data_IF_450730786909
#
_entry.id   IF_450730786909
#
_cell.length_a   1.000
_cell.length_b   1.000
_cell.length_c   1.000
_cell.angle_alpha   90.00
_cell.angle_beta   90.00
_cell.angle_gamma   90.00
#
_symmetry.space_group_name_H-M   'P 1'
#
loop_
_entity.id
_entity.type
_entity.pdbx_description
1 polymer ?
#
# COMPACT_ATOMS: atom_id res chain seq x y z
N UNK A 1 34.92 1.55 55.66
CA UNK A 1 34.44 1.21 54.80
C UNK A 1 33.56 2.13 54.22
N UNK A 2 34.25 2.27 53.14
CA UNK A 2 33.47 3.11 51.96
C UNK A 2 32.56 2.22 51.03
N UNK A 3 31.41 2.76 51.11
CA UNK A 3 30.00 2.56 49.91
C UNK A 3 30.60 3.00 48.83
N UNK A 4 31.05 2.11 47.70
CA UNK A 4 30.91 2.90 46.59
C UNK A 4 28.84 2.63 46.08
N UNK A 5 28.47 4.12 45.68
CA UNK A 5 27.25 4.04 45.02
C UNK A 5 27.90 3.79 43.73
N UNK A 6 27.46 3.20 42.91
CA UNK A 6 27.28 2.42 41.89
C UNK A 6 25.88 3.45 41.10
N UNK A 7 25.91 4.53 40.66
CA UNK A 7 25.20 5.22 39.84
C UNK A 7 24.93 5.00 38.43
N UNK A 8 24.47 3.89 37.99
CA UNK A 8 24.44 3.13 36.69
C UNK A 8 23.16 4.09 36.12
N UNK A 9 23.81 5.71 35.30
CA UNK A 9 23.29 6.62 34.76
C UNK A 9 22.69 5.75 33.62
N UNK A 10 21.15 5.41 33.38
CA UNK A 10 20.54 5.04 32.68
C UNK A 10 20.09 6.41 31.72
N UNK A 11 21.37 6.09 30.72
CA UNK A 11 21.44 6.93 29.02
C UNK A 11 19.86 7.09 28.37
N UNK A 12 19.10 7.62 28.95
CA UNK A 12 17.59 7.46 28.20
C UNK A 12 18.34 8.27 26.95
N UNK A 13 18.32 7.40 25.80
CA UNK A 13 19.09 7.88 24.59
C UNK A 13 17.58 8.78 23.71
N UNK A 14 17.58 10.24 24.07
CA UNK A 14 16.98 10.75 23.79
C UNK A 14 15.94 10.93 22.49
N UNK A 15 14.55 10.65 21.96
CA UNK A 15 14.25 10.52 20.49
C UNK A 15 14.88 11.64 19.36
N UNK A 16 15.17 11.25 18.45
CA UNK A 16 15.77 12.36 17.63
C UNK A 16 14.75 11.97 16.55
N UNK A 17 13.55 12.79 16.10
CA UNK A 17 12.49 12.80 15.02
C UNK A 17 13.53 13.45 14.13
N UNK A 18 13.01 12.59 12.93
CA UNK A 18 12.89 12.64 11.81
C UNK A 18 11.95 13.75 10.58
N UNK A 19 12.09 14.76 9.84
CA UNK A 19 11.28 14.88 9.26
C UNK A 19 11.63 15.65 7.87
N UNK A 20 11.69 14.80 6.96
CA UNK A 20 12.12 15.06 5.29
C UNK A 20 11.48 14.43 4.36
N UNK A 21 11.55 15.32 2.99
CA UNK A 21 11.07 15.42 1.42
C UNK A 21 11.63 16.06 1.13
N UNK A 22 12.13 14.77 0.02
CA UNK A 22 13.20 15.13 -0.92
C UNK A 22 12.55 14.42 -2.41
N UNK A 23 13.89 14.72 -3.01
CA UNK A 23 14.06 13.64 -4.53
C UNK A 23 15.28 13.12 -4.63
N UNK A 24 14.53 11.77 -4.88
CA UNK A 24 16.00 10.62 -4.86
C UNK A 24 16.45 10.19 -6.09
N UNK A 25 17.23 9.62 -7.15
CA UNK A 25 17.87 9.43 -8.18
C UNK A 25 17.20 7.43 -7.88
N UNK A 26 16.39 7.17 -8.64
CA UNK A 26 15.51 5.79 -8.53
C UNK A 26 15.89 5.07 -10.03
N UNK A 27 15.99 4.18 -10.61
CA UNK A 27 15.81 3.71 -12.01
C UNK A 27 16.43 5.21 -13.11
N UNK A 28 17.39 5.72 -12.66
CA UNK A 28 17.92 6.43 -13.33
C UNK A 28 16.86 8.01 -13.64
N UNK A 29 16.05 8.50 -12.67
CA UNK A 29 14.76 9.30 -12.52
C UNK A 29 15.08 9.55 -10.76
N UNK A 30 14.90 11.22 -10.63
CA UNK A 30 14.31 11.94 -9.62
C UNK A 30 12.77 11.45 -9.27
N UNK A 31 12.81 10.93 -8.27
CA UNK A 31 11.39 10.46 -7.20
C UNK A 31 11.34 10.75 -6.13
N UNK A 32 10.22 11.33 -5.69
CA UNK A 32 9.70 12.05 -4.16
C UNK A 32 9.63 11.16 -3.13
N UNK A 33 9.98 11.25 -2.25
CA UNK A 33 9.86 10.25 -1.01
C UNK A 33 9.74 11.43 0.26
N UNK A 34 9.04 10.77 1.60
CA UNK A 34 8.97 11.79 2.82
C UNK A 34 9.21 10.49 3.59
N UNK A 35 9.94 11.22 4.71
CA UNK A 35 10.64 10.19 5.60
C UNK A 35 10.63 11.08 7.02
N UNK A 36 9.62 9.83 7.64
CA UNK A 36 8.67 10.99 9.13
C UNK A 36 8.50 10.18 10.51
N UNK A 37 9.03 10.57 11.44
CA UNK A 37 8.62 9.55 12.60
C UNK A 37 9.24 10.73 13.72
N UNK A 38 8.56 10.01 14.78
CA UNK A 38 8.94 10.34 16.34
C UNK A 38 10.58 10.11 16.48
N UNK A 39 11.19 9.12 16.22
CA UNK A 39 12.45 8.54 16.32
C UNK A 39 12.68 7.87 15.59
N UNK A 40 14.06 8.44 14.45
CA UNK A 40 14.98 7.96 13.28
C UNK A 40 15.62 6.07 13.56
N UNK A 41 15.17 6.24 15.52
CA UNK A 41 15.49 4.70 15.68
C UNK A 41 14.28 3.42 15.46
N UNK A 42 13.63 4.31 15.12
CA UNK A 42 12.10 3.35 14.85
C UNK A 42 12.29 2.62 13.58
N UNK A 43 12.03 1.37 13.81
CA UNK A 43 11.84 0.67 12.60
C UNK A 43 10.86 1.00 11.24
N UNK A 44 11.73 1.08 10.13
CA UNK A 44 10.90 1.69 8.69
C UNK A 44 9.87 0.77 8.15
N UNK A 45 9.21 1.57 8.09
CA UNK A 45 7.98 0.82 7.16
C UNK A 45 7.80 1.48 6.27
N UNK A 46 8.29 1.29 4.94
CA UNK A 46 7.65 1.32 3.62
C UNK A 46 6.80 1.58 2.90
N UNK A 47 5.57 2.40 2.91
CA UNK A 47 4.55 2.41 1.98
C UNK A 47 4.30 2.16 0.29
N UNK A 48 4.08 1.21 0.11
CA UNK A 48 3.86 1.37 -1.23
C UNK A 48 2.80 1.43 -1.70
N UNK A 49 1.57 2.51 -2.33
CA UNK A 49 0.47 3.33 -2.65
C UNK A 49 0.16 2.59 -3.67
N UNK A 50 -1.21 2.44 -3.63
CA UNK A 50 -2.43 1.71 -4.62
C UNK A 50 -2.41 2.46 -5.91
N UNK A 51 -3.34 2.26 -6.70
CA UNK A 51 -3.71 2.96 -7.93
C UNK A 51 -3.63 1.68 -8.97
N UNK A 52 -2.80 1.99 -9.96
CA UNK A 52 -1.77 2.46 -10.12
C UNK A 52 -2.14 4.27 -10.05
N UNK A 53 -0.64 5.04 -9.71
CA UNK A 53 -0.56 5.96 -9.76
C UNK A 53 -1.34 7.16 -8.65
N UNK A 54 -1.64 6.57 -7.93
CA UNK A 54 -2.48 7.19 -6.45
C UNK A 54 -1.24 7.86 -5.12
N UNK A 55 -0.50 8.53 -5.44
CA UNK A 55 0.48 9.08 -4.51
C UNK A 55 -0.05 9.54 -3.41
N UNK A 56 -0.13 8.95 -2.33
CA UNK A 56 -0.05 9.53 -1.05
C UNK A 56 0.74 10.53 -0.19
N UNK A 57 1.92 10.93 -0.95
CA UNK A 57 3.30 12.06 -0.04
C UNK A 57 2.44 13.46 0.39
N UNK A 58 1.34 13.49 -0.11
CA UNK A 58 0.38 15.21 0.19
C UNK A 58 -0.73 14.64 1.12
N UNK A 59 -1.35 12.74 1.86
CA UNK A 59 -1.54 12.61 2.59
C UNK A 59 -0.54 12.90 4.01
N UNK A 60 0.42 13.17 4.21
CA UNK A 60 1.09 12.84 5.46
C UNK A 60 0.34 12.82 6.84
N UNK A 61 -0.75 13.50 6.92
CA UNK A 61 -0.65 13.76 8.04
C UNK A 61 -2.42 12.65 8.82
N UNK A 62 -2.78 11.65 7.71
CA UNK A 62 -3.49 10.63 7.80
C UNK A 62 -2.69 9.77 8.17
N UNK A 63 -1.23 9.40 7.90
CA UNK A 63 -0.36 8.54 8.61
C UNK A 63 0.35 8.97 9.89
N UNK A 64 0.28 10.20 10.27
CA UNK A 64 1.33 10.31 11.69
C UNK A 64 0.67 9.80 12.81
N UNK A 65 -0.44 9.20 12.59
CA UNK A 65 -0.29 8.19 13.72
C UNK A 65 0.48 6.99 14.40
N UNK A 66 1.18 6.70 12.92
CA UNK A 66 2.11 5.54 12.66
C UNK A 66 3.67 6.10 13.03
N UNK A 67 3.51 7.31 13.19
CA UNK A 67 5.12 8.40 13.69
C UNK A 67 5.33 7.80 14.95
N UNK A 68 4.82 7.61 15.68
CA UNK A 68 5.27 7.10 17.21
C UNK A 68 6.21 5.85 17.19
N UNK A 69 5.75 4.56 16.38
CA UNK A 69 6.00 3.17 16.22
C UNK A 69 6.92 2.91 15.23
N UNK A 70 6.81 3.78 13.98
CA UNK A 70 7.51 3.83 13.37
C UNK A 70 8.02 5.20 12.56
N UNK A 71 9.07 4.62 11.48
CA UNK A 71 9.98 5.85 10.64
C UNK A 71 9.10 5.58 9.06
N UNK A 72 8.16 6.19 8.81
CA UNK A 72 7.17 5.92 7.95
C UNK A 72 8.12 6.67 6.55
N UNK A 73 7.92 5.87 5.85
CA UNK A 73 8.66 6.12 4.27
C UNK A 73 7.34 6.11 2.97
N UNK A 74 6.82 7.55 2.26
CA UNK A 74 5.93 7.69 1.42
C UNK A 74 6.86 7.56 0.59
N UNK A 75 6.51 7.44 -0.84
CA UNK A 75 6.74 7.06 -1.93
C UNK A 75 6.18 7.32 -3.20
N UNK A 76 5.95 8.66 -3.94
CA UNK A 76 5.82 8.86 -5.56
C UNK A 76 6.27 8.15 -6.54
N UNK A 77 5.07 7.36 -6.81
CA UNK A 77 5.70 6.46 -7.57
C UNK A 77 6.46 6.82 -8.60
N UNK A 78 7.09 6.10 -9.47
CA UNK A 78 7.30 6.12 -10.78
C UNK A 78 5.66 6.45 -11.98
N UNK A 79 5.85 7.27 -12.42
CA UNK A 79 4.23 7.65 -13.02
C UNK A 79 3.18 8.46 -12.07
N UNK A 80 3.84 8.47 -11.22
CA UNK A 80 2.40 8.95 -9.32
C UNK A 80 3.18 10.43 -9.14
N UNK A 81 2.23 11.44 -8.67
CA UNK A 81 1.92 12.37 -8.34
C UNK A 81 3.35 13.76 -8.55
N UNK A 82 4.24 13.79 -7.44
CA UNK A 82 5.30 14.89 -7.72
C UNK A 82 6.45 13.89 -8.68
N UNK A 83 6.77 12.86 -8.35
CA UNK A 83 7.08 11.70 -9.50
C UNK A 83 7.00 12.34 -10.63
N UNK A 84 5.78 12.11 -11.49
CA UNK A 84 5.22 12.20 -12.26
C UNK A 84 5.53 13.43 -12.99
N UNK A 85 5.14 14.51 -11.98
CA UNK A 85 4.83 16.00 -12.54
C UNK A 85 6.71 16.32 -12.86
N UNK A 86 7.68 15.66 -12.26
CA UNK A 86 9.45 15.58 -12.74
C UNK A 86 9.42 15.28 -13.83
N UNK A 87 8.80 13.96 -14.36
CA UNK A 87 8.75 12.86 -15.29
C UNK A 87 8.15 12.42 -15.87
N UNK A 88 7.53 13.11 -16.91
CA UNK A 88 5.90 12.65 -16.83
C UNK A 88 6.14 11.88 -18.16
N UNK A 89 7.13 11.48 -18.77
CA UNK A 89 7.63 10.45 -19.89
C UNK A 89 8.20 9.51 -19.40
N UNK A 90 8.32 9.23 -18.07
CA UNK A 90 8.89 8.06 -17.60
C UNK A 90 7.64 6.89 -17.21
N UNK A 91 7.81 5.48 -18.28
CA UNK A 91 6.89 4.70 -18.51
C UNK A 91 7.13 3.86 -16.67
N UNK A 92 6.12 3.67 -16.13
CA UNK A 92 5.35 3.26 -14.83
C UNK A 92 5.33 1.62 -15.16
N UNK A 93 6.18 0.97 -15.90
CA UNK A 93 6.37 -0.08 -16.04
C UNK A 93 6.31 -0.85 -14.54
N UNK A 94 5.42 -2.20 -14.54
CA UNK A 94 5.59 -2.94 -13.10
C UNK A 94 7.12 -3.42 -12.97
N UNK A 95 7.87 -3.99 -13.44
CA UNK A 95 8.67 -4.27 -13.54
C UNK A 95 9.76 -3.35 -12.69
N UNK A 96 9.78 -2.34 -13.81
CA UNK A 96 10.75 -1.29 -13.20
C UNK A 96 10.34 -0.48 -12.21
N UNK A 97 9.02 -0.38 -11.55
CA UNK A 97 8.83 -0.03 -10.48
C UNK A 97 9.03 -0.80 -9.19
N UNK A 98 9.16 -2.33 -9.55
CA UNK A 98 9.56 -2.67 -8.03
C UNK A 98 10.74 -2.65 -8.06
N UNK A 99 11.95 -2.49 -9.46
CA UNK A 99 13.52 -2.16 -9.54
C UNK A 99 13.54 -1.03 -8.85
N UNK A 100 12.59 -0.06 -9.43
CA UNK A 100 12.68 1.33 -8.30
C UNK A 100 12.85 1.71 -7.02
N UNK A 101 11.72 0.65 -6.01
CA UNK A 101 11.36 0.32 -5.40
C UNK A 101 12.38 -0.41 -4.45
N UNK A 102 12.93 -1.65 -5.16
CA UNK A 102 14.32 -2.18 -4.31
C UNK A 102 15.16 -1.48 -4.20
N UNK A 103 15.89 -0.25 -5.09
CA UNK A 103 16.86 0.53 -5.25
C UNK A 103 15.96 1.56 -4.01
N UNK A 104 15.22 1.83 -3.85
CA UNK A 104 14.85 2.78 -2.70
C UNK A 104 15.52 2.01 -1.24
N UNK A 105 14.82 0.99 -1.04
CA UNK A 105 14.87 0.37 -0.09
C UNK A 105 16.23 -0.07 0.13
N UNK A 106 17.31 -0.22 -0.48
CA UNK A 106 18.71 -0.06 -0.38
C UNK A 106 19.57 1.45 0.09
N UNK A 107 18.73 2.10 -0.35
CA UNK A 107 18.65 3.30 -0.12
C UNK A 107 18.66 3.82 1.28
N UNK A 108 17.24 3.35 1.52
CA UNK A 108 16.61 3.40 3.25
C UNK A 108 17.77 3.23 3.95
N UNK A 109 18.13 1.67 3.56
CA UNK A 109 19.05 0.77 4.73
C UNK A 109 19.95 1.56 5.23
N UNK A 110 20.78 2.18 3.81
CA UNK A 110 21.94 2.58 3.90
C UNK A 110 21.56 4.23 5.36
N UNK A 111 20.50 4.96 4.06
CA UNK A 111 20.74 6.18 4.88
C UNK A 111 20.14 6.05 6.19
N UNK A 112 19.22 5.24 6.81
CA UNK A 112 18.67 5.37 8.31
C UNK A 112 19.73 4.15 9.02
N UNK A 113 20.44 3.46 8.46
CA UNK A 113 21.16 2.59 9.59
C UNK A 113 20.67 1.39 9.37
N UNK A 114 19.98 0.67 8.67
CA UNK A 114 19.11 -0.42 9.14
C UNK A 114 19.36 -1.33 8.13
N UNK A 115 19.35 -2.79 9.18
CA UNK A 115 19.87 -4.03 8.57
C UNK A 115 18.54 -4.46 7.12
N UNK A 116 17.42 -4.32 7.89
CA UNK A 116 16.19 -4.55 7.06
C UNK A 116 14.97 -3.24 6.98
N UNK A 117 14.29 -3.41 6.52
CA UNK A 117 13.04 -2.61 6.64
C UNK A 117 11.47 -3.47 6.16
N UNK A 118 10.78 -2.97 6.77
CA UNK A 118 9.35 -3.20 6.74
C UNK A 118 9.06 -2.79 5.37
N UNK A 119 7.67 -3.23 4.54
CA UNK A 119 7.25 -3.16 3.79
C UNK A 119 5.79 -3.06 3.84
N UNK A 120 4.65 -2.12 3.13
CA UNK A 120 3.45 -2.42 3.52
C UNK A 120 3.05 -1.93 1.78
N UNK A 121 2.49 -2.83 1.64
CA UNK A 121 1.98 -2.79 0.16
C UNK A 121 -0.11 -2.65 0.24
N UNK A 122 -0.27 -1.51 -0.55
CA UNK A 122 -1.46 -1.47 -0.29
C UNK A 122 -2.36 -1.59 -2.00
N UNK A 123 -3.08 -2.12 -2.20
CA UNK A 123 -3.83 -2.56 -3.27
C UNK A 123 -2.49 -2.74 -4.73
N UNK A 124 -3.11 -2.20 -5.35
CA UNK A 124 -1.59 -1.79 -6.34
C UNK A 124 -0.04 -2.40 -5.71
N UNK A 125 -0.26 -1.81 -4.60
CA UNK A 125 0.92 -1.42 -4.54
C UNK A 125 1.43 -3.12 -3.19
N UNK A 126 0.29 -3.66 -3.03
CA UNK A 126 0.53 -4.89 -2.64
C UNK A 126 0.70 -6.03 -3.49
N UNK A 127 0.59 -5.58 -4.78
CA UNK A 127 0.99 -6.54 -6.05
C UNK A 127 2.69 -6.31 -6.51
N UNK A 128 3.11 -5.15 -6.39
CA UNK A 128 4.62 -4.42 -6.67
C UNK A 128 5.31 -5.06 -5.37
N UNK A 129 4.71 -5.21 -4.21
CA UNK A 129 5.60 -5.67 -3.20
C UNK A 129 5.85 -6.81 -2.77
N UNK A 130 5.08 -7.81 -3.45
CA UNK A 130 5.25 -8.70 -3.74
C UNK A 130 6.52 -9.20 -4.40
N UNK A 131 6.63 -8.71 -6.07
CA UNK A 131 7.55 -8.79 -6.19
C UNK A 131 9.16 -8.43 -5.63
N UNK A 132 9.11 -7.04 -5.18
CA UNK A 132 10.21 -6.41 -4.90
C UNK A 132 10.65 -8.05 -3.74
N UNK A 133 9.37 -8.37 -2.64
CA UNK A 133 10.09 -9.15 -1.67
C UNK A 133 10.87 -10.60 -2.54
N UNK A 134 10.16 -10.83 -3.49
CA UNK A 134 10.51 -11.98 -4.16
C UNK A 134 12.07 -12.20 -4.79
N UNK A 135 12.20 -10.71 -5.24
CA UNK A 135 13.63 -10.48 -6.01
C UNK A 135 14.53 -10.27 -4.96
N UNK A 136 14.35 -9.93 -3.48
CA UNK A 136 15.71 -8.56 -2.49
C UNK A 136 14.51 -9.36 -1.27
N UNK A 137 14.50 -10.73 -0.97
CA UNK A 137 14.14 -11.31 0.47
C UNK A 137 14.90 -10.20 1.90
N UNK A 138 16.20 -10.52 1.52
CA UNK A 138 17.35 -9.57 1.90
C UNK A 138 17.07 -8.32 3.11
N UNK A 139 16.43 -7.33 1.79
CA UNK A 139 16.36 -6.50 2.30
C UNK A 139 15.10 -6.15 3.35
N UNK A 140 14.11 -7.27 3.56
CA UNK A 140 13.12 -6.74 4.18
C UNK A 140 12.91 -7.42 5.49
N UNK A 141 12.88 -7.14 6.58
CA UNK A 141 12.40 -7.60 7.71
C UNK A 141 10.84 -8.40 8.01
N UNK A 142 9.59 -7.98 7.17
CA UNK A 142 9.06 -9.14 6.88
C UNK A 142 7.75 -7.63 5.90
N UNK A 143 6.82 -8.44 5.06
CA UNK A 143 5.61 -8.39 3.98
C UNK A 143 4.85 -7.91 4.72
N UNK A 144 3.90 -6.74 4.39
CA UNK A 144 2.53 -6.47 4.99
C UNK A 144 1.55 -6.37 3.60
N UNK A 145 0.78 -6.93 3.21
CA UNK A 145 -0.40 -6.54 2.31
C UNK A 145 -1.59 -6.24 3.15
N UNK A 146 -2.45 -5.03 2.41
CA UNK A 146 -3.74 -4.38 2.95
C UNK A 146 -4.35 -4.17 1.51
N UNK A 147 -5.75 -4.38 1.32
CA UNK A 147 -6.10 -3.95 0.15
C UNK A 147 -5.57 -5.51 -0.96
N UNK A 148 -5.20 -6.67 -0.08
CA UNK A 148 -4.12 -7.30 -1.00
C UNK A 148 -4.60 -8.04 -2.13
N UNK A 149 -4.29 -7.91 -3.13
CA UNK A 149 -4.31 -8.37 -4.63
C UNK A 149 -3.80 -9.96 -4.58
N UNK A 150 -4.92 -10.66 -5.07
CA UNK A 150 -4.64 -12.00 -5.21
C UNK A 150 -4.75 -12.72 -6.68
N UNK A 151 -5.40 -12.94 -7.07
CA UNK A 151 -6.19 -13.28 -8.40
C UNK A 151 -6.78 -12.17 -9.10
N UNK A 152 -6.13 -11.50 -10.39
CA UNK A 152 -7.38 -10.31 -10.76
C UNK A 152 -8.60 -10.88 -10.89
N UNK A 153 -8.44 -11.77 -12.12
CA UNK A 153 -9.55 -12.65 -12.81
C UNK A 153 -10.84 -13.07 -11.72
N UNK A 154 -10.01 -13.40 -10.49
CA UNK A 154 -10.88 -13.68 -9.14
C UNK A 154 -11.77 -12.41 -8.85
N UNK A 155 -11.28 -11.63 -8.42
CA UNK A 155 -11.32 -10.28 -7.93
C UNK A 155 -12.49 -9.32 -9.15
N UNK A 156 -12.45 -9.61 -9.93
CA UNK A 156 -13.30 -9.00 -11.25
C UNK A 156 -14.45 -10.03 -11.50
N UNK A 157 -14.23 -11.09 -11.17
CA UNK A 157 -15.53 -11.99 -11.48
C UNK A 157 -16.49 -12.05 -9.41
N UNK A 158 -15.67 -12.21 -8.77
CA UNK A 158 -16.01 -11.41 -7.42
C UNK A 158 -16.86 -10.24 -7.12
N UNK A 159 -16.44 -9.25 -8.09
CA UNK A 159 -17.24 -8.40 -7.78
C UNK A 159 -18.35 -8.41 -8.83
N UNK A 160 -17.86 -8.36 -9.72
CA UNK A 160 -19.10 -8.73 -10.77
C UNK A 160 -20.30 -9.61 -10.31
N UNK A 161 -20.19 -11.12 -9.06
CA UNK A 161 -20.99 -11.43 -9.10
C UNK A 161 -22.05 -10.79 -7.44
N UNK A 162 -20.75 -10.24 -6.83
CA UNK A 162 -21.74 -9.22 -5.62
C UNK A 162 -22.01 -8.12 -6.34
N UNK A 163 -22.29 -7.54 -7.72
CA UNK A 163 -22.71 -6.08 -7.98
C UNK A 163 -23.91 -6.54 -8.47
N UNK A 164 -24.12 -7.72 -9.18
CA UNK A 164 -25.46 -8.21 -9.70
C UNK A 164 -26.19 -8.72 -8.40
N UNK A 165 -25.76 -9.51 -7.71
CA UNK A 165 -26.59 -10.20 -6.58
C UNK A 165 -27.02 -8.58 -5.78
N UNK A 166 -26.32 -7.66 -5.51
CA UNK A 166 -27.23 -6.30 -4.98
C UNK A 166 -28.05 -6.15 -5.74
N UNK A 167 -27.88 -5.76 -7.40
CA UNK A 167 -28.64 -5.00 -7.97
C UNK A 167 -30.28 -5.92 -8.38
N UNK A 168 -30.08 -7.38 -8.23
CA UNK A 168 -31.32 -8.29 -7.93
C UNK A 168 -31.68 -8.34 -6.77
N UNK A 169 -31.27 -8.12 -5.72
CA UNK A 169 -31.78 -7.87 -4.58
C UNK A 169 -32.98 -6.59 -3.74
N UNK A 170 -31.88 -5.36 -4.75
CA UNK A 170 -32.86 -4.12 -5.10
C UNK A 170 -33.92 -4.20 -5.74
N UNK A 171 -33.74 -5.08 -6.61
CA UNK A 171 -35.15 -5.10 -7.77
C UNK A 171 -34.81 -4.13 -8.62
N UNK A 172 -33.51 -3.95 -9.08
CA UNK A 172 -33.08 -2.77 -10.31
C UNK A 172 -32.59 -3.37 -11.50
N UNK A 173 -33.70 -3.74 -12.01
CA UNK A 173 -33.76 -4.46 -13.51
C UNK A 173 -32.74 -3.91 -14.38
N UNK A 174 -32.93 -2.45 -14.43
CA UNK A 174 -32.09 -1.77 -15.78
C UNK A 174 -30.60 -1.92 -15.18
N UNK A 175 -29.97 -2.17 -13.63
CA UNK A 175 -28.85 -2.15 -13.82
C UNK A 175 -28.15 -3.47 -13.83
N UNK A 176 -29.14 -4.39 -13.43
CA UNK A 176 -29.44 -5.80 -14.01
C UNK A 176 -28.78 -6.25 -15.02
N UNK A 177 -29.92 -5.87 -15.94
CA UNK A 177 -29.74 -5.88 -17.74
C UNK A 177 -28.49 -5.13 -18.49
N UNK A 178 -28.27 -4.09 -17.51
CA UNK A 178 -26.97 -3.48 -18.21
C UNK A 178 -25.64 -4.11 -17.59
N UNK A 179 -25.83 -4.91 -16.62
CA UNK A 179 -24.32 -5.44 -15.99
C UNK A 179 -24.03 -6.91 -16.74
N UNK A 180 -25.35 -7.37 -16.97
CA UNK A 180 -25.29 -8.89 -18.03
C UNK A 180 -25.06 -8.55 -19.15
N UNK A 181 -25.22 -7.42 -20.13
CA UNK A 181 -24.94 -6.63 -21.43
C UNK A 181 -23.45 -6.70 -21.41
N UNK A 182 -22.88 -6.31 -20.02
CA UNK A 182 -21.79 -5.41 -20.07
C UNK A 182 -20.61 -6.97 -19.85
N UNK A 183 -21.27 -7.42 -18.94
CA UNK A 183 -20.05 -8.79 -18.41
C UNK A 183 -19.30 -8.38 -17.81
N UNK A 184 -18.27 -9.16 -17.81
CA UNK A 184 -16.45 -8.47 -16.68
C UNK A 184 -15.53 -8.40 -18.14
N UNK A 185 -15.54 -7.18 -17.25
CA UNK A 185 -14.19 -6.14 -18.32
C UNK A 185 -13.30 -7.05 -19.41
N UNK A 186 -12.98 -6.25 -20.60
CA UNK A 186 -11.82 -7.12 -21.29
C UNK A 186 -10.25 -6.67 -20.41
N UNK A 187 -9.57 -7.63 -19.85
CA UNK A 187 -8.57 -7.38 -19.16
C UNK A 187 -7.41 -6.27 -20.29
N UNK A 188 -7.79 -5.86 -21.29
CA UNK A 188 -7.10 -5.34 -22.37
C UNK A 188 -7.60 -4.04 -22.48
N UNK A 189 -8.69 -4.02 -22.11
CA UNK A 189 -9.58 -2.34 -22.39
C UNK A 189 -9.54 -1.70 -20.85
N UNK A 190 -7.99 -0.95 -20.75
CA UNK A 190 -8.06 -0.03 -19.57
C UNK A 190 -9.34 0.84 -19.51
N UNK A 191 -10.20 1.69 -20.44
CA UNK A 191 -11.01 2.37 -20.24
C UNK A 191 -12.39 1.95 -19.97
N UNK A 192 -12.90 0.11 -20.20
CA UNK A 192 -13.48 -0.75 -20.14
C UNK A 192 -13.68 -0.69 -18.94
N UNK A 193 -12.49 -1.20 -18.26
CA UNK A 193 -11.75 -1.23 -16.66
C UNK A 193 -12.40 -0.39 -16.28
N UNK A 194 -12.16 0.71 -16.19
CA UNK A 194 -12.27 1.70 -15.18
C UNK A 194 -13.79 2.40 -15.04
N UNK A 195 -14.66 2.54 -16.56
CA UNK A 195 -15.90 2.46 -16.54
C UNK A 195 -16.64 1.62 -15.70
N UNK A 196 -16.17 0.08 -15.71
CA UNK A 196 -16.68 -0.70 -15.30
C UNK A 196 -16.44 -0.61 -13.54
N UNK A 197 -15.28 -0.38 -13.20
CA UNK A 197 -15.02 -0.27 -11.72
C UNK A 197 -15.66 0.82 -11.11
N UNK A 198 -15.89 1.85 -11.81
CA UNK A 198 -16.56 2.99 -11.31
C UNK A 198 -18.44 2.56 -10.63
N UNK A 199 -18.82 1.27 -11.15
CA UNK A 199 -20.11 0.67 -11.07
C UNK A 199 -20.10 0.25 -9.36
N UNK A 200 -18.91 0.43 -8.66
CA UNK A 200 -18.84 -0.63 -7.86
C UNK A 200 -19.52 0.47 -6.58
N UNK A 201 -18.75 1.91 -7.02
CA UNK A 201 -18.98 2.89 -6.11
C UNK A 201 -20.08 3.33 -5.02
N UNK A 202 -21.69 2.49 -5.58
CA UNK A 202 -22.96 2.83 -4.90
C UNK A 202 -22.53 1.89 -4.03
N UNK A 203 -21.78 0.91 -3.57
CA UNK A 203 -21.60 -0.68 -2.81
C UNK A 203 -20.57 -0.60 -2.36
N UNK A 204 -19.52 0.54 -2.03
CA UNK A 204 -18.87 0.78 -1.16
C UNK A 204 -19.14 0.86 0.64
N UNK A 205 -18.09 -0.01 0.95
CA UNK A 205 -18.64 0.11 2.49
C UNK A 205 -18.63 2.17 3.21
N UNK A 206 -19.32 1.90 4.28
CA UNK A 206 -19.22 3.52 4.63
C UNK A 206 -18.32 3.91 5.29
N UNK A 207 -17.35 3.17 5.60
CA UNK A 207 -16.09 3.78 6.25
C UNK A 207 -15.05 3.81 4.77
N UNK A 208 -14.99 3.50 3.68
CA UNK A 208 -14.90 3.71 2.78
C UNK A 208 -15.28 5.18 1.98
N UNK A 209 -16.67 5.17 2.11
CA UNK A 209 -17.50 6.61 1.20
C UNK A 209 -17.04 7.18 2.50
N UNK A 210 -16.68 7.27 3.64
CA UNK A 210 -16.67 8.28 4.95
C UNK A 210 -14.92 8.73 4.48
N UNK A 211 -13.89 8.11 3.92
CA UNK A 211 -12.62 8.29 3.54
C UNK A 211 -12.28 9.37 2.57
N UNK A 212 -13.23 9.01 1.20
CA UNK A 212 -13.39 9.85 0.42
C UNK A 212 -13.96 10.84 0.65
N UNK A 213 -15.08 11.32 1.50
CA UNK A 213 -15.56 12.78 1.80
C UNK A 213 -14.55 13.53 2.99
N UNK A 214 -13.92 12.83 3.84
CA UNK A 214 -12.96 13.45 4.50
C UNK A 214 -11.47 13.60 3.23
N UNK A 215 -11.20 12.74 2.51
CA UNK A 215 -9.90 13.40 1.50
C UNK A 215 -10.45 14.07 0.62
N UNK A 216 -11.26 15.03 0.57
CA UNK A 216 -12.34 15.83 -0.62
C UNK A 216 -12.07 16.90 0.54
N UNK A 217 -12.43 17.08 1.49
CA UNK A 217 -11.95 18.00 2.64
C UNK A 217 -10.58 18.55 2.79
N UNK A 218 -9.73 17.02 3.02
CA UNK A 218 -8.28 17.38 2.91
C UNK A 218 -7.51 18.50 1.85
N UNK A 219 -8.25 18.00 0.83
CA UNK A 219 -7.76 18.28 -0.43
C UNK A 219 -7.65 19.91 -0.90
N UNK A 220 -9.61 20.70 0.05
CA UNK A 220 -9.17 21.65 0.02
C UNK A 220 -8.80 22.93 1.15
N UNK A 221 -7.98 21.96 2.13
CA UNK A 221 -7.80 22.65 3.48
C UNK A 221 -6.14 21.99 3.26
N UNK A 222 -5.82 21.42 2.97
CA UNK A 222 -4.00 21.05 3.01
C UNK A 222 -3.22 21.88 1.81
N UNK A 223 -2.40 22.74 2.50
CA UNK A 223 -2.25 23.78 0.68
C UNK A 223 -0.93 22.75 0.46
N UNK A 224 -0.58 21.70 0.78
CA UNK A 224 -0.15 20.70 0.08
C UNK A 224 -0.63 20.51 -1.68
N UNK A 225 -2.18 20.23 -1.86
CA UNK A 225 -2.74 19.50 -2.74
C UNK A 225 -3.20 21.79 -3.58
N UNK A 226 -1.52 22.13 -4.01
CA UNK A 226 -1.89 23.28 -5.08
C UNK A 226 -2.28 22.57 -6.18
N UNK A 227 -3.09 23.59 -7.56
CA UNK A 227 -3.68 22.85 -8.35
C UNK A 227 -2.64 22.23 -9.29
N UNK A 228 -1.37 22.77 -9.40
CA UNK A 228 -0.45 21.75 -10.23
C UNK A 228 -0.16 20.52 -9.80
N UNK A 229 -0.13 20.46 -8.02
CA UNK A 229 -0.27 19.02 -7.57
C UNK A 229 -1.22 18.19 -8.45
N UNK A 230 -2.52 18.66 -8.06
CA UNK A 230 -3.49 17.74 -8.17
C UNK A 230 -4.00 17.55 -9.88
N UNK A 231 -3.39 18.20 -10.74
CA UNK A 231 -3.44 17.84 -12.02
C UNK A 231 -2.28 16.77 -12.43
N UNK A 232 -1.47 17.04 -11.88
CA UNK A 232 -0.70 15.79 -11.79
C UNK A 232 -0.43 15.03 -10.95
N UNK A 233 -1.46 14.76 -9.79
CA UNK A 233 -2.01 13.38 -9.45
C UNK A 233 -2.69 12.82 -10.15
N UNK A 234 -4.16 13.64 -11.25
CA UNK A 234 -5.08 13.15 -11.69
C UNK A 234 -4.29 12.67 -13.27
N UNK A 235 -3.67 13.37 -13.77
CA UNK A 235 -2.48 13.20 -15.10
C UNK A 235 -1.80 11.83 -14.79
N UNK A 236 -0.99 11.63 -13.47
CA UNK A 236 -0.50 10.43 -13.03
C UNK A 236 -1.02 9.24 -12.94
N UNK A 237 -2.39 9.20 -12.24
CA UNK A 237 -2.99 8.21 -12.23
C UNK A 237 -3.69 7.67 -13.71
N UNK A 238 -4.17 8.18 -14.14
CA UNK A 238 -4.52 7.96 -15.78
C UNK A 238 -3.70 7.81 -16.49
N UNK A 239 -2.33 8.07 -16.25
CA UNK A 239 -0.95 7.79 -16.90
C UNK A 239 -0.87 6.77 -16.35
N UNK A 240 -1.10 6.24 -15.12
CA UNK A 240 -0.15 5.14 -14.97
C UNK A 240 -0.91 3.69 -15.38
N UNK A 241 -2.57 3.94 -15.11
CA UNK A 241 -3.43 3.10 -14.88
C UNK A 241 -3.29 2.87 -16.55
N UNK A 242 -3.50 3.82 -17.52
CA UNK A 242 -3.11 2.78 -19.01
C UNK A 242 -2.09 2.60 -19.20
N UNK A 243 -1.08 2.26 -18.28
CA UNK A 243 0.40 1.84 -18.89
C UNK A 243 0.30 0.68 -18.44
N UNK A 244 0.00 0.53 -17.25
CA UNK A 244 0.47 -0.99 -16.47
C UNK A 244 -1.08 -1.78 -16.33
N UNK A 245 -2.26 -0.92 -16.54
CA UNK A 245 -3.39 -2.26 -15.93
C UNK A 245 -3.54 -2.86 -17.07
N UNK A 246 -3.32 -3.53 -18.14
CA UNK A 246 -3.20 -4.62 -18.83
C UNK A 246 -2.33 -5.73 -18.19
N UNK A 247 -0.76 -5.32 -17.79
CA UNK A 247 -0.10 -6.64 -17.37
C UNK A 247 -0.66 -6.90 -15.70
N UNK A 248 -1.13 -5.85 -15.35
CA UNK A 248 -1.84 -5.86 -13.74
C UNK A 248 -3.00 -7.00 -13.67
N UNK A 249 -3.94 -6.87 -14.79
CA UNK A 249 -4.91 -7.64 -14.94
C UNK A 249 -4.42 -9.15 -15.64
N UNK A 250 -3.65 -9.22 -16.09
CA UNK A 250 -2.60 -10.57 -16.32
C UNK A 250 -2.05 -11.20 -15.58
N UNK A 251 -1.81 -10.81 -14.23
CA UNK A 251 -1.15 -11.36 -12.72
C UNK A 251 -2.06 -12.19 -12.19
N UNK A 252 -1.42 -13.47 -11.98
CA UNK A 252 -1.89 -14.48 -10.70
C UNK A 252 -1.04 -15.09 -9.68
N UNK A 253 -1.26 -13.71 -8.82
CA UNK A 253 -0.12 -14.11 -7.74
C UNK A 253 -0.50 -15.78 -6.87
N UNK A 254 -1.50 -16.53 -6.94
CA UNK A 254 -1.55 -17.58 -6.68
C UNK A 254 -0.64 -18.47 -7.01
N UNK A 255 -0.83 -18.26 -8.68
CA UNK A 255 0.11 -19.14 -9.18
C UNK A 255 1.96 -18.93 -9.37
N UNK A 256 1.79 -17.22 -9.55
CA UNK A 256 3.26 -16.50 -9.84
C UNK A 256 4.04 -16.75 -8.63
N UNK A 257 3.60 -16.40 -6.92
CA UNK A 257 3.88 -16.06 -5.98
C UNK A 257 3.73 -16.44 -4.74
N UNK A 258 3.47 -18.03 -4.84
CA UNK A 258 3.51 -18.79 -3.93
C UNK A 258 4.56 -19.29 -2.16
N UNK A 259 5.45 -18.52 -3.17
CA UNK A 259 6.74 -18.80 -2.27
C UNK A 259 7.19 -17.36 -1.48
N UNK A 260 7.45 -16.86 -0.87
CA UNK A 260 7.59 -15.59 0.12
C UNK A 260 8.54 -15.91 1.11
N UNK A 261 9.91 -15.73 0.83
CA UNK A 261 10.79 -15.84 1.91
C UNK A 261 10.86 -14.98 3.04
N UNK A 262 10.16 -13.68 3.29
CA UNK A 262 10.09 -13.17 4.32
C UNK A 262 8.76 -13.38 5.23
N UNK A 263 8.62 -12.73 6.51
CA UNK A 263 7.68 -13.49 7.48
C UNK A 263 6.53 -11.99 6.41
N UNK A 264 5.18 -13.28 6.56
CA UNK A 264 4.07 -12.51 5.61
C UNK A 264 2.58 -12.86 6.04
N UNK A 265 2.28 -11.05 6.07
CA UNK A 265 1.04 -10.46 7.10
C UNK A 265 0.03 -10.26 5.42
N UNK A 266 -0.83 -10.07 5.66
CA UNK A 266 -2.03 -9.62 5.70
C UNK A 266 -2.79 -9.01 6.66
N UNK A 267 -3.16 -7.59 6.46
CA UNK A 267 -4.15 -6.85 7.38
C UNK A 267 -5.13 -6.29 6.66
N UNK A 268 -6.63 -7.11 6.43
CA UNK A 268 -7.74 -6.70 5.39
C UNK A 268 -9.05 -6.44 6.21
N UNK A 269 -9.11 -4.91 5.52
CA UNK A 269 -10.78 -5.00 5.83
C UNK A 269 -11.88 -5.79 5.48
N UNK A 270 -12.45 -6.22 6.54
CA UNK A 270 -13.33 -8.10 5.96
C UNK A 270 -14.54 -7.46 4.63
N UNK A 271 -15.00 -6.28 4.85
CA UNK A 271 -16.09 -5.27 3.55
C UNK A 271 -14.95 -5.15 2.24
N UNK A 272 -14.07 -5.21 2.22
CA UNK A 272 -13.52 -4.70 1.04
C UNK A 272 -13.56 -5.37 -0.18
N UNK A 273 -14.28 -4.96 -1.30
CA UNK A 273 -14.46 -5.21 -2.30
C UNK A 273 -14.37 -4.68 -3.64
N UNK A 274 -12.98 -3.78 -3.53
CA UNK A 274 -12.12 -3.14 -4.46
C UNK A 274 -10.98 -4.32 -4.94
N UNK A 275 -10.49 -4.92 -3.74
CA UNK A 275 -9.73 -6.25 -3.76
C UNK A 275 -10.63 -7.23 -2.67
N UNK A 276 -11.36 -8.38 -3.61
CA UNK A 276 -12.37 -8.64 -2.72
C UNK A 276 -11.66 -9.95 -1.45
N UNK A 277 -11.98 -9.11 -0.24
CA UNK A 277 -11.39 -10.19 1.47
C UNK A 277 -11.29 -11.81 1.03
N UNK A 278 -12.41 -12.43 0.36
CA UNK A 278 -12.44 -13.76 -0.15
C UNK A 278 -11.19 -13.91 -1.04
N UNK A 279 -10.90 -13.10 -2.09
CA UNK A 279 -9.99 -13.27 -3.14
C UNK A 279 -8.26 -13.23 -2.37
N UNK A 280 -8.51 -12.15 -1.18
CA UNK A 280 -7.04 -11.86 -0.44
C UNK A 280 -6.85 -13.49 0.63
N UNK A 281 -7.88 -13.94 0.86
CA UNK A 281 -7.93 -15.15 1.60
C UNK A 281 -7.35 -16.38 0.88
N UNK A 282 -7.93 -16.64 -0.35
CA UNK A 282 -7.79 -17.75 -1.03
C UNK A 282 -6.49 -17.45 -1.33
N UNK A 283 -5.86 -16.35 -1.79
CA UNK A 283 -4.18 -16.20 -1.93
C UNK A 283 -3.68 -16.15 -0.66
N UNK A 284 -3.84 -15.73 0.31
CA UNK A 284 -3.03 -16.26 1.76
C UNK A 284 -2.97 -17.45 2.63
N UNK A 285 -4.05 -18.50 1.70
CA UNK A 285 -3.98 -20.01 2.12
C UNK A 285 -3.04 -20.30 1.44
N UNK A 286 -2.79 -19.79 -0.40
CA UNK A 286 -1.27 -20.75 -0.90
C UNK A 286 -0.31 -20.58 -0.51
N UNK A 287 0.27 -19.33 -0.13
CA UNK A 287 1.38 -18.75 0.12
C UNK A 287 2.01 -19.52 1.00
N UNK A 288 3.04 -20.07 0.95
CA UNK A 288 4.36 -20.83 2.00
C UNK A 288 5.29 -19.35 2.45
N UNK A 289 5.41 -19.34 3.47
CA UNK A 289 6.55 -18.45 4.26
C UNK A 289 7.26 -18.36 5.51
N UNK A 290 7.84 -18.35 6.10
CA UNK A 290 8.36 -18.91 7.29
C UNK A 290 7.79 -18.58 8.54
N UNK A 291 7.24 -17.55 8.41
CA UNK A 291 5.85 -17.10 9.45
C UNK A 291 4.75 -15.99 8.39
N UNK A 292 3.34 -16.67 8.61
CA UNK A 292 2.54 -15.84 7.96
C UNK A 292 0.73 -15.46 9.24
N UNK A 293 0.26 -15.05 9.13
CA UNK A 293 -0.63 -14.02 9.86
C UNK A 293 -2.10 -13.52 8.92
N UNK A 294 -2.81 -13.45 9.06
CA UNK A 294 -4.24 -12.90 8.55
C UNK A 294 -5.10 -12.45 9.31
N UNK A 295 -5.16 -11.20 9.31
CA UNK A 295 -5.70 -10.14 10.43
C UNK A 295 -7.05 -9.70 9.28
N UNK A 296 -8.47 -9.49 9.82
CA UNK A 296 -9.33 -9.07 9.17
C UNK A 296 -9.83 -8.47 10.34
N UNK A 297 -10.10 -6.53 9.63
CA UNK A 297 -10.38 -5.66 10.26
C UNK A 297 -12.17 -6.17 10.43
N UNK A 298 -12.99 -6.31 11.31
CA UNK A 298 -14.38 -5.61 11.10
C UNK A 298 -14.90 -4.39 10.48
N UNK A 299 -16.34 -4.16 10.09
CA UNK A 299 -16.50 -3.02 9.19
C UNK A 299 -15.54 -2.16 8.49
N UNK A 300 -14.38 -2.47 8.20
CA UNK A 300 -13.52 -1.93 7.58
C UNK A 300 -13.34 -2.56 5.65
N UNK A 301 -13.10 -1.40 5.12
CA UNK A 301 -13.24 -2.15 3.70
C UNK A 301 -11.77 -1.66 2.89
N UNK A 302 -11.82 -1.17 2.00
CA UNK A 302 -10.08 -1.35 1.09
C UNK A 302 -9.47 -0.35 1.52
N UNK A 303 -9.49 0.98 2.61
CA UNK A 303 -8.83 1.53 2.91
C UNK A 303 -8.52 1.51 4.47
N UNK A 304 -8.79 0.02 5.06
CA UNK A 304 -8.53 -0.33 6.51
C UNK A 304 -6.94 0.53 7.26
N UNK A 305 -6.41 1.03 6.83
CA UNK A 305 -5.35 1.27 7.02
C UNK A 305 -5.46 2.65 7.53
N UNK A 306 -6.44 3.73 6.87
CA UNK A 306 -6.61 5.25 7.21
C UNK A 306 -7.71 5.29 7.76
N UNK A 307 -8.99 4.12 7.68
CA UNK A 307 -10.32 4.53 7.87
C UNK A 307 -10.43 3.84 9.52
N UNK A 308 -9.22 2.70 9.82
CA UNK A 308 -9.41 1.98 11.03
C UNK A 308 -8.05 1.73 11.67
N UNK A 309 -7.49 3.05 11.77
CA UNK A 309 -5.79 2.99 11.76
C UNK A 309 -5.68 2.82 13.43
N UNK A 310 -6.27 2.82 14.32
CA UNK A 310 -5.93 2.50 15.65
C UNK A 310 -5.71 0.61 15.67
N UNK A 311 -6.80 0.00 15.01
CA UNK A 311 -6.81 -1.35 15.18
C UNK A 311 -5.83 -2.08 14.12
N UNK A 312 -5.05 -1.63 12.97
CA UNK A 312 -4.42 -1.44 12.09
C UNK A 312 -3.18 -1.33 12.50
N UNK A 313 -3.07 -0.32 13.51
CA UNK A 313 -1.48 0.44 13.86
C UNK A 313 -1.13 -0.53 15.44
N UNK A 314 -1.98 -1.37 15.75
CA UNK A 314 -2.50 -2.19 16.92
C UNK A 314 -1.58 -3.48 16.35
N UNK A 315 -2.40 -3.89 14.88
CA UNK A 315 -1.59 -5.35 14.83
C UNK A 315 -0.24 -4.81 14.12
N UNK A 316 0.27 -4.14 13.97
CA UNK A 316 1.48 -3.97 13.42
C UNK A 316 2.48 -3.61 14.79
N UNK A 317 2.42 -3.35 15.24
CA UNK A 317 2.78 -2.80 16.58
C UNK A 317 3.07 -4.22 17.33
N UNK A 318 2.23 -5.26 17.37
CA UNK A 318 2.05 -6.37 17.92
C UNK A 318 2.79 -7.88 17.24
N UNK A 319 2.59 -7.57 15.75
CA UNK A 319 2.88 -8.40 14.75
C UNK A 319 3.43 -8.66 14.14
N UNK A 320 4.40 -7.53 13.45
CA UNK A 320 5.48 -6.90 12.58
C UNK A 320 6.42 -6.06 13.14
N UNK A 321 6.13 -5.19 14.13
CA UNK A 321 7.25 -4.60 14.43
C UNK A 321 8.35 -5.28 15.23
N UNK A 322 8.58 -6.42 15.93
CA UNK A 322 9.09 -6.93 16.56
C UNK A 322 9.81 -7.82 15.75
N UNK A 323 9.38 -7.85 14.40
CA UNK A 323 10.38 -8.65 13.56
C UNK A 323 11.49 -7.86 13.17
N UNK A 324 10.68 -6.49 12.80
CA UNK A 324 12.05 -5.59 12.51
C UNK A 324 12.85 -5.49 13.59
N UNK A 325 12.69 -4.87 14.81
CA UNK A 325 13.74 -4.97 16.05
C UNK A 325 14.72 -6.18 16.07
N UNK A 326 13.93 -7.64 15.95
CA UNK A 326 14.74 -9.05 15.95
C UNK A 326 15.61 -8.82 14.59
N UNK A 327 15.59 -8.59 13.18
CA UNK A 327 16.21 -8.34 12.08
C UNK A 327 17.89 -7.27 12.38
N UNK A 328 17.76 -6.37 13.48
CA UNK A 328 18.74 -5.29 13.98
C UNK A 328 19.80 -5.56 14.90
N UNK A 329 19.23 -7.71 15.28
CA UNK A 329 20.19 -7.69 16.51
C UNK A 329 20.67 -9.48 15.93
N UNK A 330 20.11 -9.82 15.09
CA UNK A 330 20.71 -11.24 14.25
C UNK A 330 21.78 -10.65 13.45
N UNK A 331 23.26 -11.20 13.50
CA UNK A 331 24.34 -11.42 13.19
C UNK A 331 24.28 -12.03 11.75
#
# INVERSE_FOLDING_TARGET
MLLCCDASADYLATATPIQEARYVTLGGIEQWITIRGADRANPVLLLIHGGPGDAQSALRSTYAVYEKDFTIVQWDQRGAGRTYLKNPNSPPEPERVELDGIELAKYLCSYLTKKKILILGHSWGSYLAIGMVQRSPELFAAYVGTGQVGSWRANVQTQFDFMLAKSRAANDRKKVELMEAIGTPDPTDAEQYFSWWSMRNPYMPRADKKWFDDLKLMIQTNPEFTEEYLKAWGDGMGYSGRTTLSAMLGEELPTNARTIKVPFFVIQGKEDMATPTSVAVQYFKVVKAPRKKLILIEHAGHFALVTHRDEFLAALVKYVKPLAIKSERDD
#
